data_IF_093250252758
#
_entry.id   IF_093250252758
#
_cell.length_a   1.000
_cell.length_b   1.000
_cell.length_c   1.000
_cell.angle_alpha   90.00
_cell.angle_beta   90.00
_cell.angle_gamma   90.00
#
_symmetry.space_group_name_H-M   'P 1'
#
loop_
_entity.id
_entity.type
_entity.pdbx_description
1 polymer ?
#
# COMPACT_ATOMS: atom_id res chain seq x y z
N UNK A 1 5.10 -28.82 20.15
CA UNK A 1 4.00 -27.30 20.32
C UNK A 1 3.92 -27.15 18.97
N UNK A 2 2.10 -27.09 19.02
CA UNK A 2 1.99 -26.15 17.62
C UNK A 2 2.19 -24.13 17.30
N UNK A 3 3.38 -23.89 16.51
CA UNK A 3 3.53 -22.57 16.59
C UNK A 3 2.24 -21.69 17.00
N UNK A 4 2.09 -20.44 17.70
CA UNK A 4 0.87 -20.21 17.75
C UNK A 4 0.46 -19.11 16.90
N UNK A 5 1.43 -18.99 15.69
CA UNK A 5 1.38 -18.13 14.49
C UNK A 5 0.33 -18.90 13.62
N UNK A 6 0.16 -19.84 13.42
CA UNK A 6 -1.49 -20.72 12.90
C UNK A 6 -2.63 -20.24 13.88
N UNK A 7 -2.67 -19.55 14.71
CA UNK A 7 -3.79 -19.13 15.72
C UNK A 7 -4.63 -17.82 15.18
N UNK A 8 -3.69 -16.69 14.13
CA UNK A 8 -4.29 -15.76 13.86
C UNK A 8 -4.37 -15.37 12.48
N UNK A 9 -5.60 -15.61 12.14
CA UNK A 9 -5.98 -15.88 10.86
C UNK A 9 -5.50 -14.51 9.84
N UNK A 10 -6.07 -13.56 10.45
CA UNK A 10 -5.53 -11.91 9.78
C UNK A 10 -4.42 -11.91 9.70
N UNK A 11 -3.63 -12.28 10.62
CA UNK A 11 -2.24 -12.27 10.24
C UNK A 11 -1.26 -13.23 9.86
N UNK A 12 -1.98 -14.35 8.65
CA UNK A 12 -1.33 -15.16 8.01
C UNK A 12 -1.28 -15.02 6.43
N UNK A 13 -0.16 -14.73 5.74
CA UNK A 13 -0.01 -14.61 4.06
C UNK A 13 -1.39 -15.16 3.81
N UNK A 14 -1.19 -14.00 2.40
CA UNK A 14 -2.28 -14.93 1.07
C UNK A 14 -1.43 -14.64 0.00
N UNK A 15 -1.37 -15.68 -0.71
CA UNK A 15 -1.30 -15.42 -1.75
C UNK A 15 -2.35 -15.66 -3.19
N UNK A 16 -1.54 -14.19 -3.86
CA UNK A 16 -2.64 -14.03 -4.68
C UNK A 16 -1.92 -14.16 -6.70
N UNK A 17 -2.36 -15.43 -6.91
CA UNK A 17 -1.10 -15.78 -8.01
C UNK A 17 0.44 -15.63 -8.15
N UNK A 18 1.11 -14.57 -7.85
CA UNK A 18 2.44 -14.71 -7.85
C UNK A 18 3.08 -13.91 -6.89
N UNK A 19 2.18 -12.64 -6.55
CA UNK A 19 2.11 -12.12 -5.05
C UNK A 19 1.47 -12.51 -4.11
N UNK A 20 2.72 -12.56 -2.96
CA UNK A 20 2.46 -13.09 -1.79
C UNK A 20 2.24 -11.94 -0.74
N UNK A 21 1.22 -11.36 0.05
CA UNK A 21 0.94 -10.50 0.91
C UNK A 21 0.67 -11.00 2.37
N UNK A 22 2.05 -9.84 2.82
CA UNK A 22 1.94 -10.38 4.22
C UNK A 22 0.74 -10.57 5.47
N UNK A 23 -0.22 -9.96 5.17
CA UNK A 23 -1.35 -10.49 6.18
C UNK A 23 -2.34 -10.14 5.33
N UNK A 24 -3.57 -10.36 6.13
CA UNK A 24 -4.77 -10.37 5.61
C UNK A 24 -5.75 -8.89 6.05
N UNK A 25 -4.55 -7.92 6.63
CA UNK A 25 -5.78 -6.50 7.28
C UNK A 25 -5.08 -5.57 5.99
N UNK A 26 -6.13 -5.47 5.12
CA UNK A 26 -5.83 -4.39 3.99
C UNK A 26 -6.69 -2.82 4.33
N UNK A 27 -5.87 -1.96 4.08
CA UNK A 27 -6.32 -0.80 3.90
C UNK A 27 -7.37 -0.53 2.65
N UNK A 28 -8.34 -0.43 2.59
CA UNK A 28 -9.62 0.22 2.05
C UNK A 28 -9.36 1.21 1.05
N UNK A 29 -9.98 1.64 -0.36
CA UNK A 29 -9.25 2.87 -1.15
C UNK A 29 -10.79 3.66 0.14
N UNK A 30 -10.14 4.98 0.13
CA UNK A 30 -10.73 6.28 0.63
C UNK A 30 -10.16 7.59 0.26
N UNK A 31 -11.00 8.22 -0.34
CA UNK A 31 -10.65 9.65 -0.87
C UNK A 31 -10.07 10.74 -0.16
N UNK A 32 -9.19 10.78 -0.32
CA UNK A 32 -8.51 12.02 0.53
C UNK A 32 -9.01 13.47 0.37
N UNK A 33 -9.26 13.88 -0.94
CA UNK A 33 -9.58 15.10 -1.17
C UNK A 33 -8.34 16.16 -0.65
N UNK A 34 -7.05 15.80 -1.45
CA UNK A 34 -5.64 16.32 -0.84
C UNK A 34 -5.10 16.18 -1.86
N UNK A 35 -5.44 16.36 -3.44
CA UNK A 35 -4.41 16.36 -4.23
C UNK A 35 -4.35 18.24 -4.57
N UNK A 36 -3.91 18.39 -4.91
CA UNK A 36 -3.40 19.87 -5.88
C UNK A 36 -4.60 19.86 -7.16
N UNK A 37 -4.35 21.14 -7.65
CA UNK A 37 -5.26 21.36 -9.42
C UNK A 37 -4.58 20.35 -9.96
N UNK A 38 -3.28 20.12 -10.29
CA UNK A 38 -2.52 19.71 -10.79
C UNK A 38 -3.01 17.66 -11.08
N UNK A 39 -3.88 17.47 -9.86
CA UNK A 39 -4.40 15.75 -9.65
C UNK A 39 -3.33 14.93 -9.20
N UNK A 40 -1.98 15.73 -9.15
CA UNK A 40 -0.93 14.58 -7.97
C UNK A 40 -0.48 14.62 -6.53
N UNK A 41 -0.33 13.38 -6.27
CA UNK A 41 -0.18 13.46 -4.58
C UNK A 41 0.70 14.11 -4.32
N UNK A 42 0.65 14.21 -3.24
CA UNK A 42 1.09 15.36 -2.05
C UNK A 42 1.64 14.46 -1.12
N UNK A 43 2.51 15.42 -0.50
CA UNK A 43 2.86 14.79 1.21
C UNK A 43 1.73 14.27 2.31
N UNK A 44 0.81 15.11 2.11
CA UNK A 44 -0.19 14.15 2.73
C UNK A 44 -0.25 12.92 2.37
N UNK A 45 -0.83 12.47 1.33
CA UNK A 45 -0.84 11.19 1.02
C UNK A 45 0.41 10.01 1.00
N UNK A 46 1.52 10.58 1.01
CA UNK A 46 2.20 10.00 1.67
C UNK A 46 2.46 9.80 2.81
N UNK A 47 2.37 10.80 3.82
CA UNK A 47 2.18 10.51 5.02
C UNK A 47 1.08 9.44 5.61
N UNK A 48 -0.09 9.58 4.84
CA UNK A 48 -1.27 8.49 4.50
C UNK A 48 -1.54 7.27 4.78
N UNK A 49 -0.89 6.99 3.45
CA UNK A 49 -0.42 5.89 2.91
C UNK A 49 0.82 4.95 3.91
N UNK A 50 1.88 5.86 3.97
CA UNK A 50 3.13 5.44 4.79
C UNK A 50 3.06 5.09 6.06
N UNK A 51 1.66 5.76 6.91
CA UNK A 51 2.04 5.46 7.91
C UNK A 51 1.15 4.12 8.00
N UNK A 52 0.28 3.77 7.14
CA UNK A 52 -0.38 2.30 7.26
C UNK A 52 0.64 1.32 6.78
N UNK A 53 1.55 1.96 5.98
CA UNK A 53 2.58 0.74 5.09
C UNK A 53 3.45 0.60 6.67
N UNK A 54 4.22 1.68 7.07
CA UNK A 54 4.88 1.38 8.43
C UNK A 54 3.81 0.81 9.67
N UNK A 55 2.93 0.66 9.58
CA UNK A 55 1.60 0.32 10.46
C UNK A 55 2.34 -1.67 10.65
N UNK A 56 1.73 -2.04 9.30
CA UNK A 56 2.31 -3.56 9.15
C UNK A 56 0.85 -3.93 8.22
N UNK A 57 0.38 -3.37 7.44
CA UNK A 57 -0.81 -3.61 6.75
C UNK A 57 -0.23 -4.36 5.94
N UNK A 58 -0.95 -5.55 5.12
CA UNK A 58 -0.56 -6.30 3.88
C UNK A 58 -1.33 -5.64 2.58
N UNK A 59 -1.70 -5.20 2.38
CA UNK A 59 -1.99 -4.48 1.25
C UNK A 59 -2.90 -3.44 1.39
N UNK A 60 -2.53 -1.96 0.48
CA UNK A 60 -2.82 -0.61 0.62
C UNK A 60 -3.39 -0.41 -0.98
N UNK A 61 -5.01 -0.30 -0.89
CA UNK A 61 -5.73 0.16 -2.36
C UNK A 61 -5.58 1.54 -2.03
N UNK A 62 -5.34 2.27 -2.97
CA UNK A 62 -5.13 3.64 -3.42
C UNK A 62 -6.33 4.27 -3.47
N UNK A 63 -6.59 5.48 -3.54
CA UNK A 63 -8.34 5.93 -3.35
C UNK A 63 -7.90 5.98 -4.54
N UNK A 64 -9.57 6.54 -5.12
CA UNK A 64 -10.09 6.70 -6.89
C UNK A 64 -9.10 7.54 -7.20
N UNK A 65 -8.23 7.14 -8.67
CA UNK A 65 -7.47 7.83 -9.63
C UNK A 65 -8.60 8.26 -11.02
N UNK A 66 -8.84 9.41 -11.30
CA UNK A 66 -9.65 10.19 -12.47
C UNK A 66 -8.43 9.52 -13.33
N UNK A 67 -8.94 8.93 -14.89
CA UNK A 67 -8.37 8.43 -15.82
C UNK A 67 -7.89 9.66 -17.30
N UNK A 68 -8.20 11.12 -16.65
CA UNK A 68 -8.60 12.13 -17.42
C UNK A 68 -9.15 13.56 -16.97
N UNK A 69 -8.97 14.75 -16.84
CA UNK A 69 -9.04 16.14 -16.48
C UNK A 69 -10.57 15.99 -15.96
N UNK A 70 -11.82 15.69 -16.82
CA UNK A 70 -12.93 15.42 -16.90
C UNK A 70 -13.77 14.84 -16.07
N UNK A 71 -13.00 13.61 -15.29
CA UNK A 71 -13.42 12.65 -14.76
C UNK A 71 -12.90 12.89 -13.16
N UNK A 72 -12.52 13.41 -13.07
CA UNK A 72 -12.39 13.80 -10.94
C UNK A 72 -13.64 14.01 -11.05
N UNK A 73 -14.22 13.73 -9.59
CA UNK A 73 -15.65 13.90 -8.69
C UNK A 73 -15.35 15.21 -8.41
N UNK A 74 -14.09 14.99 -7.40
CA UNK A 74 -13.64 16.73 -6.81
C UNK A 74 -12.69 17.62 -7.77
N UNK A 75 -12.57 18.37 -7.43
CA UNK A 75 -10.69 19.41 -7.94
C UNK A 75 -9.88 18.71 -6.88
N UNK A 76 -9.65 18.14 -6.37
CA UNK A 76 -8.83 17.46 -5.01
C UNK A 76 -8.73 16.39 -5.00
N UNK A 77 -9.30 15.70 -6.30
CA UNK A 77 -9.17 14.28 -6.56
C UNK A 77 -7.96 14.23 -7.30
N UNK A 78 -7.23 12.82 -6.84
CA UNK A 78 -6.02 12.54 -7.75
C UNK A 78 -5.89 11.84 -9.05
N UNK A 79 -5.21 11.98 -10.05
CA UNK A 79 -5.43 11.64 -11.33
C UNK A 79 -3.84 10.97 -11.61
N UNK A 80 -4.25 10.00 -13.11
CA UNK A 80 -3.35 8.79 -13.49
C UNK A 80 -3.64 9.14 -15.10
N UNK A 81 -3.48 10.61 -15.60
CA UNK A 81 -3.53 10.52 -16.71
C UNK A 81 -2.68 11.16 -17.23
N UNK A 82 -1.45 11.22 -17.09
CA UNK A 82 -0.36 12.03 -17.66
C UNK A 82 1.15 11.43 -16.94
N UNK A 83 2.03 11.98 -17.65
CA UNK A 83 3.28 11.38 -17.44
C UNK A 83 4.05 11.91 -15.84
N UNK A 84 3.73 12.68 -15.38
CA UNK A 84 3.80 13.68 -14.56
C UNK A 84 3.06 13.17 -13.29
N UNK A 85 1.69 12.74 -13.22
CA UNK A 85 1.33 12.40 -12.25
C UNK A 85 1.49 10.81 -12.13
N UNK A 86 1.93 10.05 -13.38
CA UNK A 86 2.52 8.53 -13.02
C UNK A 86 3.65 9.11 -12.49
N UNK A 87 4.93 9.91 -12.40
CA UNK A 87 5.85 10.12 -11.82
C UNK A 87 5.65 10.24 -10.33
N UNK A 88 4.86 11.08 -10.08
CA UNK A 88 4.67 11.62 -8.15
C UNK A 88 3.90 10.27 -7.90
N UNK A 89 2.31 8.97 -8.38
CA UNK A 89 2.58 8.31 -8.00
C UNK A 89 3.72 7.07 -7.77
N UNK A 90 4.64 6.94 -8.21
CA UNK A 90 6.08 6.36 -8.19
C UNK A 90 6.55 6.58 -7.11
N UNK A 91 6.95 7.94 -6.94
CA UNK A 91 7.23 8.23 -5.36
C UNK A 91 6.48 7.12 -4.33
N UNK A 92 5.32 7.47 -4.26
CA UNK A 92 4.78 6.99 -3.38
C UNK A 92 4.10 5.92 -3.16
N UNK A 93 4.67 5.11 -4.11
CA UNK A 93 4.64 3.88 -4.12
C UNK A 93 5.73 2.90 -4.21
N UNK A 94 7.14 3.62 -4.51
CA UNK A 94 8.17 3.02 -3.98
C UNK A 94 7.90 3.08 -2.60
N UNK A 95 7.53 4.02 -1.71
CA UNK A 95 7.83 4.17 -0.49
C UNK A 95 7.22 2.91 0.14
N UNK A 96 6.18 2.89 0.01
CA UNK A 96 5.22 1.85 0.37
C UNK A 96 5.60 0.21 -0.35
N UNK A 97 5.74 0.29 -0.87
CA UNK A 97 6.17 -1.47 -1.48
C UNK A 97 7.55 -1.80 -0.81
N UNK A 98 8.37 -0.64 -0.85
CA UNK A 98 9.66 -0.96 -0.15
C UNK A 98 8.94 -1.30 1.32
N UNK A 99 8.31 -0.80 2.67
CA UNK A 99 8.31 -1.38 3.17
C UNK A 99 7.30 -2.61 3.71
N UNK A 100 6.54 -2.71 2.69
CA UNK A 100 5.47 -3.85 2.84
C UNK A 100 6.60 -5.37 2.37
N UNK A 101 7.50 -4.89 1.39
CA UNK A 101 8.77 -6.12 0.75
C UNK A 101 9.80 -6.14 2.58
N UNK A 102 10.15 -5.00 2.97
CA UNK A 102 10.99 -5.08 4.17
C UNK A 102 10.49 -6.04 5.48
N UNK A 103 9.12 -5.76 5.23
CA UNK A 103 8.39 -6.59 6.19
C UNK A 103 7.73 -8.06 6.04
N UNK A 104 8.21 -8.04 5.03
CA UNK A 104 8.23 -9.67 4.29
C UNK A 104 9.40 -10.04 4.89
N UNK A 105 10.46 -9.23 4.11
CA UNK A 105 11.50 -9.87 4.59
C UNK A 105 11.81 -10.61 5.80
N UNK A 106 11.78 -9.84 6.85
CA UNK A 106 11.91 -9.97 8.13
C UNK A 106 11.31 -10.75 8.71
N UNK A 107 9.90 -11.18 8.08
CA UNK A 107 9.20 -12.41 8.64
C UNK A 107 10.06 -13.66 8.17
N UNK A 108 10.62 -13.55 7.00
CA UNK A 108 10.94 -15.07 6.15
C UNK A 108 12.52 -15.44 7.02
N UNK A 109 12.94 -14.35 7.78
CA UNK A 109 14.35 -14.16 8.02
C UNK A 109 14.16 -14.89 9.86
N UNK A 110 13.10 -14.61 10.10
CA UNK A 110 12.79 -15.00 11.91
C UNK A 110 12.03 -16.30 11.56
N UNK A 111 11.56 -16.65 10.27
CA UNK A 111 11.26 -18.16 9.96
C UNK A 111 12.48 -19.46 9.62
N UNK A 112 13.04 -18.75 9.16
CA UNK A 112 14.58 -19.44 9.07
C UNK A 112 15.72 -19.71 10.32
N UNK A 113 15.55 -19.12 10.94
CA UNK A 113 16.07 -19.40 12.53
C UNK A 113 15.71 -20.11 13.42
N UNK A 114 14.12 -20.37 12.96
CA UNK A 114 13.76 -21.00 13.99
C UNK A 114 13.97 -22.50 13.28
N UNK A 115 14.13 -23.12 12.59
CA UNK A 115 14.50 -24.25 12.19
C UNK A 115 15.93 -25.06 11.90
N UNK A 116 16.80 -24.20 12.75
CA UNK A 116 18.51 -24.45 13.37
C UNK A 116 18.18 -25.50 14.45
#
# INVERSE_FOLDING_TARGET
MPSTESTRPGMSPLRLREVQVANRLWMSPMAQYAAGPDGKPTDWHLVHYGARAVGGVGLIMVESNAVGPLHRTTAADLGIWNEGQAAAHRRLTSFITGRLSHANASRHSRRTTTTA
#
